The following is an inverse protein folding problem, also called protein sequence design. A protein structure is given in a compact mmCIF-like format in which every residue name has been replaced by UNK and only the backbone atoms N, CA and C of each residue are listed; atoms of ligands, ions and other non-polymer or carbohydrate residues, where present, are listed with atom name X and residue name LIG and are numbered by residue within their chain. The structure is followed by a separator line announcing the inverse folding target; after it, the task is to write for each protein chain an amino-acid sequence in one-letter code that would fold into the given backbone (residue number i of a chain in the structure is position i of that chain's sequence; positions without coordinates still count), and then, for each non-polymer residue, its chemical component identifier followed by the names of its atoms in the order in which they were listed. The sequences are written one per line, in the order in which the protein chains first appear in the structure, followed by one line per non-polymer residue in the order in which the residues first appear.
data_IF_126276076437
#
_entry.id   IF_126276076437
#
_cell.length_a   1.000
_cell.length_b   1.000
_cell.length_c   1.000
_cell.angle_alpha   90.00
_cell.angle_beta   90.00
_cell.angle_gamma   90.00
#
_symmetry.space_group_name_H-M   'P 1'
#
loop_
_entity.id
_entity.type
_entity.pdbx_description
1 polymer ?
#
# COMPACT_ATOMS: atom_id res chain seq x y z
N UNK A 1 -4.91 3.66 11.70
CA UNK A 1 -4.97 3.62 10.35
C UNK A 1 -5.93 3.49 9.73
N UNK A 2 -6.82 2.68 9.96
CA UNK A 2 -8.52 2.50 9.03
C UNK A 2 -9.19 3.66 9.41
N UNK A 3 -9.19 3.98 10.92
CA UNK A 3 -10.04 4.81 11.32
C UNK A 3 -9.46 6.11 10.85
N UNK A 4 -7.82 6.53 10.85
CA UNK A 4 -7.09 8.17 10.45
C UNK A 4 -7.53 8.35 9.19
N UNK A 5 -7.48 7.22 8.39
CA UNK A 5 -7.17 7.23 7.10
C UNK A 5 -9.02 7.82 6.03
N UNK A 6 -9.92 7.04 7.27
CA UNK A 6 -11.32 6.95 7.13
C UNK A 6 -12.26 8.95 7.34
N UNK A 7 -11.53 9.04 8.19
CA UNK A 7 -11.43 10.77 9.02
C UNK A 7 -10.59 11.53 7.97
N UNK A 8 -9.70 11.21 7.69
CA UNK A 8 -8.89 11.72 6.30
C UNK A 8 -9.88 11.75 5.16
N UNK A 9 -10.15 11.22 4.64
CA UNK A 9 -11.03 10.76 3.96
C UNK A 9 -12.32 12.29 3.46
N UNK A 10 -12.99 11.41 4.76
CA UNK A 10 -14.42 12.40 5.21
C UNK A 10 -13.95 13.49 5.02
N UNK A 11 -12.78 13.99 6.06
CA UNK A 11 -12.76 15.34 5.72
C UNK A 11 -11.86 15.52 4.17
N UNK A 12 -11.09 15.28 3.68
CA UNK A 12 -10.39 16.01 2.28
C UNK A 12 -11.95 15.59 0.74
N UNK A 13 -12.65 15.16 1.64
CA UNK A 13 -14.45 14.99 0.84
C UNK A 13 -15.02 16.57 0.98
N UNK A 14 -14.88 16.76 2.53
CA UNK A 14 -15.88 18.06 2.83
C UNK A 14 -15.49 19.49 2.57
N UNK A 15 -14.02 19.00 2.30
CA UNK A 15 -12.99 20.49 1.59
C UNK A 15 -12.99 20.49 0.20
N UNK A 16 -13.04 19.27 -0.47
CA UNK A 16 -13.21 19.86 -1.91
C UNK A 16 -14.58 19.88 -1.85
N UNK A 17 -15.82 19.44 -1.73
CA UNK A 17 -16.88 20.24 -1.49
C UNK A 17 -17.28 21.72 -1.63
N UNK A 18 -16.51 22.22 -0.14
CA UNK A 18 -16.39 23.39 -0.23
C UNK A 18 -15.79 24.18 -1.40
N UNK A 19 -14.41 23.60 -1.55
CA UNK A 19 -13.58 24.92 -2.73
C UNK A 19 -14.41 24.58 -4.16
N UNK A 20 -15.16 23.61 -3.94
CA UNK A 20 -15.72 23.17 -5.66
C UNK A 20 -17.05 24.35 -5.14
N UNK A 21 -17.82 24.42 -3.90
CA UNK A 21 -18.93 25.49 -4.16
C UNK A 21 -18.33 27.08 -4.33
N UNK A 22 -17.20 27.29 -3.57
CA UNK A 22 -16.33 28.50 -4.07
C UNK A 22 -16.22 28.88 -5.11
N UNK A 23 -15.30 28.08 -5.74
CA UNK A 23 -14.91 28.09 -7.51
C UNK A 23 -16.44 28.06 -8.53
N UNK A 24 -17.49 27.39 -8.08
CA UNK A 24 -18.49 27.64 -9.21
C UNK A 24 -19.20 29.25 -8.31
N UNK A 25 -19.27 29.59 -7.20
CA UNK A 25 -20.17 31.44 -7.12
C UNK A 25 -18.99 31.92 -7.86
N UNK A 26 -17.64 31.70 -7.65
CA UNK A 26 -16.95 32.96 -8.20
C UNK A 26 -16.64 33.02 -9.54
N UNK A 27 -16.77 31.54 -10.87
CA UNK A 27 -16.98 31.88 -12.00
C UNK A 27 -18.46 31.91 -12.31
N UNK A 28 -19.17 32.17 -11.38
CA UNK A 28 -20.55 32.58 -11.75
C UNK A 28 -20.36 34.59 -12.11
N UNK A 29 -19.89 35.27 -11.34
CA UNK A 29 -19.45 36.54 -11.33
C UNK A 29 -18.98 36.75 -13.13
N UNK A 30 -19.53 37.60 -14.02
CA UNK A 30 -19.21 37.81 -15.31
C UNK A 30 -17.67 38.36 -14.85
N UNK A 31 -17.41 38.20 -16.27
CA UNK A 31 -16.02 38.89 -16.72
C UNK A 31 -15.68 40.24 -16.34
N UNK A 32 -16.47 41.11 -16.84
CA UNK A 32 -16.62 42.25 -16.68
C UNK A 32 -16.40 42.81 -15.14
N UNK A 33 -17.29 42.07 -14.13
CA UNK A 33 -16.93 42.51 -12.58
C UNK A 33 -15.64 42.17 -12.41
N UNK A 34 -15.52 40.56 -12.75
CA UNK A 34 -13.62 40.24 -12.36
C UNK A 34 -13.06 41.37 -12.49
N UNK A 35 -12.65 41.97 -13.60
CA UNK A 35 -11.67 43.09 -13.57
C UNK A 35 -11.93 43.96 -13.10
N UNK A 36 -12.69 44.79 -12.42
CA UNK A 36 -13.36 45.57 -11.56
C UNK A 36 -13.04 44.94 -9.91
N UNK A 37 -12.84 44.32 -10.00
CA UNK A 37 -12.44 43.25 -8.88
C UNK A 37 -11.33 42.81 -8.45
N UNK A 38 -10.49 43.04 -9.36
CA UNK A 38 -8.99 41.83 -9.82
C UNK A 38 -8.03 42.18 -8.51
N UNK A 39 -8.32 42.78 -7.71
CA UNK A 39 -7.58 43.13 -6.17
C UNK A 39 -7.97 42.01 -5.10
N UNK A 40 -9.24 41.86 -4.94
CA UNK A 40 -9.59 40.45 -4.00
C UNK A 40 -9.70 39.32 -4.50
N UNK A 41 -10.09 39.62 -6.51
CA UNK A 41 -10.06 37.90 -6.75
C UNK A 41 -8.75 37.56 -7.18
N UNK A 42 -7.61 38.17 -6.82
CA UNK A 42 -6.33 37.56 -7.08
C UNK A 42 -6.11 36.63 -5.88
N UNK A 43 -7.02 36.29 -4.80
CA UNK A 43 -6.57 35.18 -3.84
C UNK A 43 -7.53 34.06 -4.53
N UNK A 44 -8.00 33.97 -5.63
CA UNK A 44 -8.83 32.81 -6.47
C UNK A 44 -7.65 32.06 -6.87
N UNK A 45 -6.31 32.85 -7.27
CA UNK A 45 -5.63 31.65 -8.26
C UNK A 45 -5.06 30.68 -6.91
N UNK A 46 -4.90 31.44 -5.42
CA UNK A 46 -5.02 30.53 -4.45
C UNK A 46 -5.14 29.51 -4.01
N UNK A 47 -7.01 29.95 -4.53
CA UNK A 47 -7.78 28.78 -4.16
C UNK A 47 -7.90 27.62 -4.91
N UNK A 48 -7.74 28.22 -6.59
CA UNK A 48 -7.39 26.67 -7.24
C UNK A 48 -5.98 26.06 -7.14
N UNK A 49 -4.95 26.65 -6.80
CA UNK A 49 -4.00 26.07 -6.45
C UNK A 49 -3.67 25.11 -5.70
N UNK A 50 -4.79 25.79 -4.12
CA UNK A 50 -4.80 24.95 -3.08
C UNK A 50 -5.74 23.60 -3.44
N UNK A 51 -7.14 23.78 -4.04
CA UNK A 51 -7.89 22.75 -4.64
C UNK A 51 -7.27 21.52 -5.84
N UNK A 52 -6.20 22.16 -6.29
CA UNK A 52 -5.52 21.25 -6.86
C UNK A 52 -4.77 20.22 -6.10
N UNK A 53 -4.02 20.65 -4.37
CA UNK A 53 -3.42 20.40 -3.58
C UNK A 53 -4.46 19.21 -2.66
N UNK A 54 -5.21 19.62 -2.69
CA UNK A 54 -6.30 18.73 -2.47
C UNK A 54 -7.14 17.52 -3.38
N UNK A 55 -7.21 18.13 -4.30
CA UNK A 55 -7.31 16.62 -5.08
C UNK A 55 -6.27 15.67 -5.57
N UNK A 56 -5.31 16.16 -5.19
CA UNK A 56 -3.66 15.18 -5.54
C UNK A 56 -3.74 14.74 -4.20
N UNK A 57 -4.03 14.94 -3.24
CA UNK A 57 -3.87 14.54 -1.75
C UNK A 57 -5.37 13.34 -1.79
N UNK A 58 -6.39 14.01 -2.68
CA UNK A 58 -7.27 12.70 -2.44
C UNK A 58 -6.92 11.50 -3.36
N UNK A 59 -6.55 11.76 -4.27
CA UNK A 59 -6.18 11.00 -5.43
C UNK A 59 -5.11 9.95 -4.56
N UNK A 60 -3.90 10.51 -4.05
CA UNK A 60 -3.29 9.82 -3.21
C UNK A 60 -3.79 9.34 -1.63
N UNK A 61 -4.60 9.67 -0.87
CA UNK A 61 -5.48 8.91 0.11
C UNK A 61 -5.90 7.94 -0.47
N UNK A 62 -6.51 7.68 -2.09
CA UNK A 62 -7.60 6.49 -2.46
C UNK A 62 -6.04 5.44 -3.36
N UNK A 63 -5.29 6.08 -3.26
CA UNK A 63 -4.60 5.14 -3.88
C UNK A 63 -4.38 3.53 -2.65
N UNK A 64 -4.00 4.63 -1.13
CA UNK A 64 -3.70 3.71 -0.42
C UNK A 64 -4.03 2.38 0.21
N UNK A 65 -5.73 2.38 -0.39
CA UNK A 65 -6.50 1.53 0.26
C UNK A 65 -6.24 0.10 -0.85
N UNK A 66 -6.14 0.67 -2.01
CA UNK A 66 -5.69 -0.39 -2.92
C UNK A 66 -4.67 -1.20 -2.84
N UNK A 67 -3.53 -0.42 -2.75
CA UNK A 67 -1.82 -0.81 -2.34
C UNK A 67 -2.21 -2.02 -1.06
N UNK A 68 -3.15 -1.37 -0.08
CA UNK A 68 -2.67 -2.58 1.03
C UNK A 68 -4.02 -3.95 0.70
N UNK A 69 -4.45 -3.44 0.10
CA UNK A 69 -5.17 -5.10 -0.41
C UNK A 69 -4.40 -5.32 -1.70
N UNK A 70 -3.38 -5.06 -2.55
CA UNK A 70 -2.71 -5.71 -3.37
C UNK A 70 -1.74 -6.14 -3.07
N UNK A 71 -0.90 -5.70 -1.48
CA UNK A 71 -0.04 -5.86 -0.74
C UNK A 71 -0.56 -7.32 -0.02
N UNK A 72 -1.87 -7.69 0.36
CA UNK A 72 -2.26 -8.39 0.80
C UNK A 72 -2.60 -9.65 0.51
N UNK A 73 -3.08 -9.40 -0.99
CA UNK A 73 -3.29 -10.51 -2.31
C UNK A 73 -1.68 -10.74 -2.39
N UNK A 74 -0.61 -10.63 -2.35
CA UNK A 74 0.49 -10.32 -2.57
C UNK A 74 1.12 -11.62 -1.45
N UNK A 75 0.45 -11.15 0.07
CA UNK A 75 1.37 -12.09 0.59
C UNK A 75 0.60 -13.24 1.14
N UNK A 76 -0.57 -13.06 0.42
CA UNK A 76 -1.44 -14.42 0.63
C UNK A 76 -1.04 -15.40 -0.55
N UNK A 77 -0.36 -14.75 -1.66
CA UNK A 77 0.02 -15.59 -2.95
C UNK A 77 1.01 -16.18 -2.28
N UNK A 78 1.91 -15.20 -1.52
CA UNK A 78 3.19 -16.22 -1.04
C UNK A 78 3.05 -16.87 -0.10
N UNK A 79 1.92 -16.70 0.81
CA UNK A 79 2.09 -18.32 2.16
C UNK A 79 1.23 -19.06 1.44
N UNK A 80 0.67 -18.96 0.15
CA UNK A 80 -0.32 -20.53 -0.26
C UNK A 80 1.39 -20.85 -1.23
N UNK A 81 2.31 -20.41 -1.72
CA UNK A 81 3.55 -20.72 -2.67
C UNK A 81 4.94 -21.67 -1.52
N UNK A 82 4.46 -20.50 -0.41
CA UNK A 82 5.54 -20.86 0.48
C UNK A 82 4.85 -22.50 1.41
N UNK A 83 3.54 -22.44 1.76
CA UNK A 83 2.83 -23.48 2.24
C UNK A 83 2.92 -24.91 0.96
N UNK A 84 2.76 -25.04 0.23
CA UNK A 84 2.68 -25.66 -0.89
C UNK A 84 4.20 -26.49 -1.44
N UNK A 85 5.60 -25.47 -0.89
CA UNK A 85 6.38 -25.48 -0.84
C UNK A 85 7.26 -25.86 -0.06
N UNK A 86 6.62 -25.92 0.85
CA UNK A 86 6.99 -27.20 2.29
C UNK A 86 6.47 -28.20 2.20
N UNK A 87 5.16 -28.53 1.65
CA UNK A 87 4.49 -29.48 1.59
C UNK A 87 5.33 -30.60 0.50
N UNK A 88 5.43 -30.09 -0.68
CA UNK A 88 6.06 -30.93 -1.80
C UNK A 88 7.13 -31.92 -1.63
N UNK A 89 8.27 -31.18 -0.58
CA UNK A 89 9.57 -31.85 -0.26
C UNK A 89 8.86 -33.15 0.71
N UNK A 90 7.79 -32.78 1.28
CA UNK A 90 7.54 -34.33 2.30
C UNK A 90 6.47 -35.39 1.70
N UNK A 91 5.78 -34.54 0.50
CA UNK A 91 5.37 -35.74 -0.41
C UNK A 91 6.48 -36.36 -1.06
N UNK A 92 6.72 -35.71 -1.97
CA UNK A 92 8.62 -36.49 -1.84
C UNK A 92 8.66 -37.45 -2.03
N UNK A 93 9.26 -37.17 -0.07
CA UNK A 93 9.70 -38.31 0.74
C UNK A 93 8.91 -38.90 0.84
N UNK A 94 7.48 -39.17 0.78
CA UNK A 94 6.43 -39.85 0.99
C UNK A 94 6.50 -41.30 0.12
N UNK A 95 6.47 -40.41 -1.16
CA UNK A 95 6.39 -41.60 -2.28
C UNK A 95 7.65 -42.06 -2.34
N UNK A 96 8.71 -41.77 -2.14
CA UNK A 96 10.30 -42.38 -2.07
C UNK A 96 9.99 -43.47 -1.02
N UNK A 97 9.94 -43.27 -0.05
CA UNK A 97 9.55 -44.17 1.57
C UNK A 97 8.21 -45.08 0.87
N UNK A 98 7.36 -45.03 -0.01
CA UNK A 98 6.40 -45.60 0.09
C UNK A 98 6.83 -46.83 -1.33
N UNK A 99 7.97 -46.32 -2.56
CA UNK A 99 8.35 -46.78 -3.70
C UNK A 99 9.21 -48.05 -2.75
N UNK A 100 9.88 -47.50 -1.83
CA UNK A 100 11.13 -48.64 -1.03
C UNK A 100 10.46 -49.44 -0.59
N UNK A 101 9.25 -49.69 0.10
CA UNK A 101 8.19 -50.20 1.27
C UNK A 101 7.61 -51.35 -0.18
N UNK A 102 7.87 -50.95 -1.40
CA UNK A 102 7.29 -51.39 -1.82
C UNK A 102 8.07 -52.74 -2.83
N UNK A 103 9.35 -51.98 -3.09
CA UNK A 103 10.22 -52.53 -3.91
C UNK A 103 10.39 -54.04 -2.39
N UNK A 104 10.54 -53.65 -1.08
CA UNK A 104 10.98 -54.50 -0.23
C UNK A 104 9.96 -55.93 0.00
N UNK A 105 8.23 -55.54 -0.02
CA UNK A 105 7.23 -56.04 -0.78
C UNK A 105 7.33 -56.98 -1.56
N UNK A 106 7.66 -56.47 -2.65
CA UNK A 106 7.36 -57.26 -3.83
C UNK A 106 8.85 -57.90 -4.36
N UNK A 107 10.16 -57.75 -3.31
CA UNK A 107 11.44 -58.72 -3.22
C UNK A 107 11.25 -60.02 -2.64
N UNK A 108 10.45 -59.77 -1.71
CA UNK A 108 10.33 -61.34 -0.76
C UNK A 108 9.43 -62.05 -1.56
N UNK A 109 8.90 -61.99 -2.27
CA UNK A 109 7.87 -62.92 -2.84
C UNK A 109 8.64 -64.01 -4.48
N UNK A 110 9.91 -63.58 -4.71
CA UNK A 110 10.73 -64.33 -5.86
C UNK A 110 11.85 -64.65 -5.34
N UNK A 111 12.26 -65.59 -6.21
CA UNK A 111 13.58 -66.57 -5.60
C UNK A 111 14.65 -65.90 -6.20
N UNK A 112 15.28 -64.91 -7.13
CA UNK A 112 16.10 -64.25 -8.12
C UNK A 112 16.23 -62.98 -8.08
N UNK A 113 15.01 -62.50 -6.78
CA UNK A 113 15.12 -60.67 -7.05
C UNK A 113 16.64 -60.21 -6.40
N UNK A 114 17.25 -60.94 -5.09
CA UNK A 114 18.18 -60.23 -4.24
C UNK A 114 19.29 -59.72 -5.18
N UNK A 115 19.68 -60.01 -6.36
CA UNK A 115 20.79 -58.97 -7.08
C UNK A 115 20.22 -57.66 -7.42
N UNK A 116 19.33 -57.49 -8.44
CA UNK A 116 18.71 -56.24 -8.68
C UNK A 116 18.68 -55.25 -7.89
N UNK A 117 17.79 -55.78 -6.88
CA UNK A 117 17.61 -55.07 -5.52
C UNK A 117 18.93 -54.37 -5.02
N UNK A 118 19.87 -55.02 -4.70
CA UNK A 118 21.24 -54.41 -4.46
C UNK A 118 21.68 -53.28 -4.92
N UNK A 119 22.09 -53.56 -6.31
CA UNK A 119 22.28 -52.31 -7.48
C UNK A 119 20.94 -51.10 -7.20
N UNK A 120 19.93 -51.69 -7.17
CA UNK A 120 18.72 -50.15 -6.98
C UNK A 120 18.56 -49.65 -6.09
N UNK A 121 19.08 -50.12 -4.76
CA UNK A 121 19.30 -49.19 -3.58
C UNK A 121 19.90 -47.98 -3.72
N UNK A 122 21.13 -48.00 -3.85
CA UNK A 122 22.32 -46.92 -4.01
C UNK A 122 21.56 -45.27 -4.91
N UNK A 123 20.98 -46.47 -6.10
CA UNK A 123 20.69 -45.55 -7.05
C UNK A 123 19.28 -44.65 -7.02
N UNK A 124 18.46 -45.08 -6.14
CA UNK A 124 17.41 -44.14 -5.13
C UNK A 124 17.56 -43.54 -4.31
N UNK A 125 18.06 -44.20 -3.55
CA UNK A 125 18.81 -43.44 -2.25
C UNK A 125 19.03 -42.10 -2.05
N UNK A 126 21.08 -41.78 -3.15
CA UNK A 126 21.71 -40.88 -3.48
C UNK A 126 21.01 -40.24 -3.47
N UNK A 127 20.27 -39.82 -4.97
CA UNK A 127 19.45 -38.56 -5.87
C UNK A 127 18.03 -37.85 -4.39
N UNK A 128 17.44 -38.84 -3.72
CA UNK A 128 16.47 -38.68 -2.62
C UNK A 128 16.99 -38.03 -1.64
N UNK A 129 18.39 -38.57 -1.21
CA UNK A 129 18.95 -37.41 -0.02
C UNK A 129 19.17 -36.10 -0.48
N UNK A 130 19.96 -36.73 -1.84
CA UNK A 130 20.23 -34.79 -2.38
C UNK A 130 18.99 -34.20 -2.43
N UNK A 131 17.72 -34.41 -2.86
CA UNK A 131 16.95 -33.93 -3.21
C UNK A 131 16.28 -33.17 -1.80
N UNK A 132 16.17 -33.83 -0.91
CA UNK A 132 15.33 -33.72 0.44
C UNK A 132 16.36 -32.42 1.59
N UNK A 133 17.65 -32.98 1.12
CA UNK A 133 18.79 -32.25 1.83
C UNK A 133 19.10 -30.98 0.80
N UNK A 134 18.47 -30.26 -0.34
CA UNK A 134 18.23 -29.23 -1.05
C UNK A 134 16.82 -28.86 -0.77
N UNK A 135 15.97 -29.25 -0.33
CA UNK A 135 14.82 -28.53 -0.08
C UNK A 135 14.73 -28.37 1.12
N UNK A 136 15.63 -29.01 2.12
CA UNK A 136 15.26 -28.63 3.52
C UNK A 136 16.11 -27.03 4.00
N UNK A 137 17.32 -27.16 3.45
CA UNK A 137 18.51 -25.66 3.18
C UNK A 137 17.68 -25.02 2.05
N UNK A 138 16.64 -24.85 1.38
CA UNK A 138 15.99 -23.78 0.66
C UNK A 138 15.07 -23.15 1.98
N UNK A 139 14.14 -24.54 2.52
CA UNK A 139 13.17 -24.01 3.51
C UNK A 139 13.72 -23.41 4.61
N UNK A 140 14.97 -23.51 5.27
CA UNK A 140 16.04 -23.01 6.54
C UNK A 140 16.51 -21.98 5.95
N UNK A 141 16.66 -21.34 4.77
CA UNK A 141 17.15 -20.22 4.45
C UNK A 141 15.79 -19.28 3.89
N UNK A 142 14.52 -19.50 3.78
CA UNK A 142 13.55 -18.96 3.76
C UNK A 142 12.93 -18.61 5.24
N UNK A 143 12.82 -19.68 6.10
CA UNK A 143 13.02 -19.53 7.83
C UNK A 143 13.77 -18.30 8.35
N UNK A 144 15.40 -18.58 8.27
CA UNK A 144 16.27 -17.68 8.39
C UNK A 144 15.72 -15.80 8.00
N UNK A 145 15.76 -16.11 6.89
CA UNK A 145 15.31 -14.94 5.56
C UNK A 145 13.74 -14.07 6.48
N UNK A 146 12.67 -15.07 6.87
CA UNK A 146 11.78 -14.30 7.45
C UNK A 146 11.30 -13.74 8.46
N UNK A 147 12.63 -14.98 9.40
CA UNK A 147 12.90 -14.83 10.78
C UNK A 147 13.63 -13.68 11.33
N UNK A 148 15.11 -13.45 10.66
CA UNK A 148 15.40 -11.83 10.64
C UNK A 148 14.47 -10.59 10.10
N UNK A 149 13.94 -10.73 9.12
CA UNK A 149 12.56 -10.01 8.72
C UNK A 149 11.88 -9.44 10.30
N UNK A 150 11.49 -10.53 10.93
CA UNK A 150 10.76 -10.79 12.14
C UNK A 150 11.44 -10.19 12.80
N UNK A 151 12.75 -10.12 13.23
CA UNK A 151 13.24 -9.69 14.55
C UNK A 151 13.22 -8.10 14.50
N UNK A 152 13.22 -7.45 13.80
CA UNK A 152 12.78 -5.90 13.45
C UNK A 152 12.27 -5.60 12.47
N UNK A 153 10.64 -6.11 12.85
CA UNK A 153 9.59 -6.39 11.41
C UNK A 153 9.44 -3.99 10.97
N UNK A 154 9.86 -3.71 12.02
CA UNK A 154 9.54 -2.21 11.61
C UNK A 154 10.30 -1.39 11.20
N UNK A 155 12.00 -1.66 11.68
CA UNK A 155 12.47 -1.30 10.71
C UNK A 155 12.81 -1.67 9.53
N UNK A 156 12.87 -3.11 9.35
CA UNK A 156 12.64 -3.59 7.65
C UNK A 156 11.74 -3.38 7.08
N UNK A 157 10.57 -3.12 7.51
CA UNK A 157 9.37 -2.65 6.84
C UNK A 157 10.04 -0.88 6.34
N UNK A 158 10.39 -0.09 7.49
CA UNK A 158 10.54 0.82 6.86
C UNK A 158 11.62 1.07 5.84
N UNK A 159 13.05 -0.18 6.12
CA UNK A 159 13.80 0.14 5.09
C UNK A 159 13.50 -0.04 3.54
N UNK A 160 12.45 -1.51 3.85
CA UNK A 160 11.67 -1.63 1.92
C UNK A 160 10.58 -0.14 1.45
N UNK A 161 10.43 -0.02 2.47
CA UNK A 161 9.04 1.38 1.87
C UNK A 161 10.14 2.60 1.70
N UNK A 162 10.78 2.92 2.16
CA UNK A 162 11.68 3.55 1.91
C UNK A 162 12.87 3.65 0.54
N UNK A 163 13.26 1.73 -0.36
CA UNK A 163 13.50 1.53 -1.04
C UNK A 163 12.88 1.67 -2.25
N UNK A 164 11.26 1.27 -2.26
CA UNK A 164 10.23 1.16 -2.54
C UNK A 164 9.82 2.64 -3.62
N UNK A 165 9.46 3.36 -3.02
CA UNK A 165 8.87 4.52 -2.83
C UNK A 165 9.32 6.01 -2.82
N UNK A 166 10.94 5.68 -2.42
CA UNK A 166 11.88 6.90 -1.90
C UNK A 166 11.45 7.43 -0.85
N UNK A 167 12.44 8.14 -0.06
CA UNK A 167 13.08 8.48 1.64
C UNK A 167 12.34 9.88 1.49
N UNK A 168 11.54 10.29 0.36
CA UNK A 168 10.74 12.01 0.33
C UNK A 168 9.16 11.62 -0.19
N UNK A 169 8.67 10.33 0.02
CA UNK A 169 7.64 10.05 -1.18
C UNK A 169 6.51 9.94 0.58
N UNK A 170 5.16 11.04 0.35
CA UNK A 170 4.16 10.76 1.23
C UNK A 170 4.20 9.52 1.72
N UNK A 171 4.08 8.65 1.14
CA UNK A 171 3.81 6.74 1.60
C UNK A 171 4.88 6.35 3.09
N UNK A 172 6.24 7.52 2.24
CA UNK A 172 7.36 6.67 3.71
C UNK A 172 7.11 7.46 4.79
N UNK A 173 6.80 9.27 4.89
CA UNK A 173 6.58 9.56 5.95
C UNK A 173 5.10 9.44 6.96
N UNK A 174 3.78 8.54 6.21
CA UNK A 174 2.95 8.51 6.64
C UNK A 174 2.99 6.49 6.98
N UNK A 175 3.94 6.33 6.76
CA UNK A 175 4.56 4.86 7.21
C UNK A 175 4.60 4.72 8.13
N UNK A 176 5.96 5.75 8.13
CA UNK A 176 7.00 6.11 9.30
C UNK A 176 6.07 6.74 10.50
N UNK A 177 5.16 7.52 10.18
CA UNK A 177 4.41 7.80 11.76
C UNK A 177 3.88 6.90 12.03
N UNK A 178 3.32 5.99 10.96
CA UNK A 178 2.22 4.39 11.94
C UNK A 178 3.13 3.54 12.02
N UNK A 179 4.34 3.17 11.44
CA UNK A 179 5.07 1.78 12.24
C UNK A 179 5.95 2.55 13.44
N UNK A 180 6.47 3.40 13.55
CA UNK A 180 7.41 4.65 14.66
C UNK A 180 6.85 5.30 15.36
N UNK A 181 5.35 5.66 15.54
CA UNK A 181 4.63 5.97 16.32
C UNK A 181 5.19 7.57 16.49
N UNK A 182 6.16 8.25 15.93
CA UNK A 182 6.98 9.31 15.95
C UNK A 182 7.08 10.20 15.03
N UNK A 183 6.88 11.42 15.41
CA UNK A 183 6.44 12.80 14.34
C UNK A 183 4.64 13.23 14.40
N UNK A 184 4.34 13.81 13.52
CA UNK A 184 3.20 14.39 13.17
C UNK A 184 2.47 13.60 12.29
N UNK A 185 1.42 13.54 12.09
CA UNK A 185 0.72 12.52 10.92
C UNK A 185 0.92 13.72 9.86
N UNK A 186 1.37 13.17 8.96
CA UNK A 186 1.47 14.23 7.30
C UNK A 186 0.15 14.57 7.10
N UNK A 187 -0.85 13.55 7.36
CA UNK A 187 -2.16 13.54 6.76
C UNK A 187 -3.18 14.46 6.88
N UNK A 188 -3.02 14.81 8.71
CA UNK A 188 -3.30 15.55 9.10
C UNK A 188 -3.27 16.71 9.20
N UNK A 189 -1.91 17.16 9.49
CA UNK A 189 -1.02 18.49 8.66
C UNK A 189 -1.74 18.90 7.61
N UNK A 190 -1.51 17.86 6.60
CA UNK A 190 -1.93 18.57 5.36
C UNK A 190 -3.33 19.07 5.25
N UNK A 191 -4.02 18.15 6.14
CA UNK A 191 -5.63 18.94 6.16
C UNK A 191 -5.89 19.75 6.93
N UNK A 192 -5.24 20.15 7.66
CA UNK A 192 -5.84 20.72 8.91
C UNK A 192 -5.18 22.65 8.17
N UNK A 193 -3.84 22.51 7.48
CA UNK A 193 -2.81 23.31 6.70
C UNK A 193 -4.37 24.05 5.82
N UNK A 194 -4.82 22.96 5.28
CA UNK A 194 -5.72 22.72 4.28
C UNK A 194 -6.78 23.72 4.93
N UNK A 195 -8.19 22.82 6.21
CA UNK A 195 -8.75 23.60 6.27
C UNK A 195 -8.73 25.38 6.88
N UNK A 196 -7.75 25.47 7.53
CA UNK A 196 -7.05 26.82 7.78
C UNK A 196 -7.22 27.89 6.21
N UNK A 197 -6.55 27.17 5.34
CA UNK A 197 -6.91 27.78 4.56
C UNK A 197 -8.38 27.99 3.75
N UNK A 198 -8.75 27.20 4.19
CA UNK A 198 -10.56 27.27 3.41
C UNK A 198 -11.04 28.11 4.22
N UNK A 199 -10.74 27.93 5.37
CA UNK A 199 -11.51 28.94 6.55
C UNK A 199 -10.77 30.70 6.30
N UNK A 200 -9.82 30.88 6.03
CA UNK A 200 -9.25 32.09 5.89
C UNK A 200 -10.06 32.84 4.31
N UNK A 201 -10.52 31.97 3.09
CA UNK A 201 -10.45 32.18 1.85
C UNK A 201 -12.41 32.11 2.02
N UNK A 202 -13.01 31.63 3.25
CA UNK A 202 -13.88 31.80 3.50
C UNK A 202 -14.86 33.14 4.08
N UNK A 203 -13.51 33.51 5.02
CA UNK A 203 -13.81 34.52 5.38
C UNK A 203 -13.56 35.99 4.46
N UNK A 204 -12.64 35.72 3.41
CA UNK A 204 -12.24 36.56 2.48
C UNK A 204 -13.30 37.02 1.27
N UNK A 205 -14.13 35.61 1.40
CA UNK A 205 -15.35 35.49 0.03
C UNK A 205 -16.21 36.24 0.88
N UNK A 206 -16.44 36.17 2.15
CA UNK A 206 -17.39 36.88 2.84
C UNK A 206 -17.39 38.42 2.75
N UNK A 207 -15.96 39.19 2.72
CA UNK A 207 -15.99 40.21 2.42
C UNK A 207 -15.60 40.76 0.99
N UNK A 208 -15.83 40.01 0.01
CA UNK A 208 -15.99 40.23 -0.93
C UNK A 208 -17.39 40.83 -1.72
N UNK A 209 -18.44 40.09 -0.84
CA UNK A 209 -19.49 39.87 -1.36
C UNK A 209 -19.77 41.42 -1.83
N UNK A 210 -19.56 42.42 -0.34
CA UNK A 210 -19.75 43.88 -0.45
C UNK A 210 -18.87 45.05 -1.65
N UNK A 211 -17.47 43.83 -1.39
CA UNK A 211 -16.99 44.64 -2.63
C UNK A 211 -17.25 44.14 -4.86
N UNK A 212 -17.86 42.98 -4.35
CA UNK A 212 -18.47 42.86 -5.83
C UNK A 212 -19.78 43.31 -5.71
N UNK A 213 -20.70 43.21 -5.00
CA UNK A 213 -21.71 44.20 -4.71
C UNK A 213 -21.73 45.41 -5.33
N UNK A 214 -20.87 46.37 -4.78
CA UNK A 214 -20.08 47.85 -5.83
C UNK A 214 -19.82 47.53 -7.02
N UNK A 215 -18.94 47.08 -6.79
CA UNK A 215 -18.48 46.91 -8.48
C UNK A 215 -19.82 46.48 -9.62
N UNK A 216 -20.46 45.59 -9.30
CA UNK A 216 -21.53 45.08 -10.01
C UNK A 216 -22.87 45.37 -9.47
N UNK A 217 -23.26 46.29 -9.26
CA UNK A 217 -25.05 46.49 -8.70
C UNK A 217 -25.81 45.50 -9.00
N UNK A 218 -26.11 45.25 -10.78
CA UNK A 218 -27.14 44.61 -11.37
C UNK A 218 -26.71 42.74 -11.03
N UNK A 219 -25.64 42.54 -10.42
CA UNK A 219 -25.55 40.95 -10.15
C UNK A 219 -26.05 40.87 -8.86
N UNK A 220 -27.06 39.80 -8.68
CA UNK A 220 -28.45 39.21 -7.95
C UNK A 220 -27.02 37.79 -6.71
N UNK A 221 -26.00 36.93 -7.74
CA UNK A 221 -25.53 36.26 -6.98
C UNK A 221 -26.73 35.43 -7.12
#
# INVERSE_FOLDING_TARGET
AFEDTTSARNEAATLRSAGAWILQDLNAIPEPCQEKARGPLRTMGEVKHYLAQVDQYWSDIHAIPDGVHSAQDAINAISLITGVGLLTPLFLVLICCLSVLLAVVCSNRGRCSLCCVQCLGPLLFAPTVILVAAAAATQLEVAVVSSSFCADVDSNAMAYIKHAFGANSTAYEVSKYYITKSGNNPLLTDLHEASVTIESVKSTVATYGDAVARACPDWHG
#
